data_IF_758254459477
#
_entry.id   IF_758254459477
#
_cell.length_a   1.000
_cell.length_b   1.000
_cell.length_c   1.000
_cell.angle_alpha   90.00
_cell.angle_beta   90.00
_cell.angle_gamma   90.00
#
_symmetry.space_group_name_H-M   'P 1'
#
loop_
_entity.id
_entity.type
_entity.pdbx_description
1 polymer ?
#
# COMPACT_ATOMS: atom_id res chain seq x y z
N UNK A 1 3.65 13.47 -11.96
CA UNK A 1 2.25 12.07 -12.00
C UNK A 1 2.33 12.46 -10.20
N UNK A 2 1.01 11.87 -9.74
CA UNK A 2 0.37 11.44 -8.27
C UNK A 2 0.29 9.46 -8.12
N UNK A 3 1.08 9.37 -7.63
CA UNK A 3 1.09 7.97 -7.43
C UNK A 3 0.82 7.05 -6.05
N UNK A 4 -0.21 6.35 -5.76
CA UNK A 4 -0.68 5.58 -4.60
C UNK A 4 0.07 4.40 -4.13
N UNK A 5 0.56 4.47 -3.19
CA UNK A 5 1.55 3.55 -2.34
C UNK A 5 0.42 2.44 -1.69
N UNK A 6 0.29 1.55 -1.94
CA UNK A 6 -0.06 0.24 -1.42
C UNK A 6 1.14 -0.37 -0.68
N UNK A 7 0.48 -0.83 0.41
CA UNK A 7 1.18 -2.00 1.57
C UNK A 7 1.77 -3.12 1.27
N UNK A 8 2.32 -2.99 0.22
CA UNK A 8 3.03 -4.29 -0.33
C UNK A 8 4.57 -3.48 -0.90
N UNK A 9 4.35 -2.12 -1.19
CA UNK A 9 5.68 -1.28 -1.59
C UNK A 9 6.24 -0.81 -0.30
N UNK A 10 5.88 -0.63 1.23
CA UNK A 10 6.84 -0.45 2.08
C UNK A 10 7.54 -1.55 2.53
N UNK A 11 6.48 -2.76 2.35
CA UNK A 11 6.81 -4.58 2.61
C UNK A 11 8.25 -4.80 1.89
N UNK A 12 7.84 -4.86 0.95
CA UNK A 12 9.27 -4.70 -0.19
C UNK A 12 10.43 -4.20 -0.06
N UNK A 13 10.10 -2.78 0.18
CA UNK A 13 11.28 -1.78 0.43
C UNK A 13 12.30 -2.26 1.85
N UNK A 14 11.53 -3.07 2.88
CA UNK A 14 12.27 -3.16 3.91
C UNK A 14 11.97 -4.49 4.36
N UNK A 15 11.82 -5.22 3.51
CA UNK A 15 11.77 -6.97 3.84
C UNK A 15 13.68 -7.46 3.89
N UNK A 16 13.76 -8.44 4.68
CA UNK A 16 14.67 -9.00 4.19
C UNK A 16 14.89 -9.53 2.91
N UNK A 17 16.41 -9.78 2.19
CA UNK A 17 16.11 -10.42 0.70
C UNK A 17 15.71 -11.69 0.78
N UNK A 18 14.80 -11.98 -0.13
CA UNK A 18 14.04 -13.28 -0.42
C UNK A 18 15.17 -14.78 -1.10
N UNK A 19 14.86 -15.67 -0.19
CA UNK A 19 15.54 -16.70 -1.09
C UNK A 19 15.59 -17.20 -2.52
N UNK A 20 13.86 -17.28 -2.16
CA UNK A 20 13.35 -16.91 -3.49
C UNK A 20 13.61 -16.38 -4.74
N UNK A 21 14.30 -16.04 -5.71
CA UNK A 21 14.68 -15.33 -6.97
C UNK A 21 13.62 -14.75 -7.80
N UNK A 22 12.26 -15.22 -7.76
CA UNK A 22 11.49 -14.29 -7.82
C UNK A 22 10.91 -13.13 -7.37
N UNK A 23 10.72 -13.30 -5.90
CA UNK A 23 10.22 -12.73 -4.87
C UNK A 23 11.49 -11.83 -4.63
N UNK A 24 12.93 -11.76 -4.43
CA UNK A 24 14.09 -11.14 -4.57
C UNK A 24 14.01 -10.34 -5.63
N UNK A 25 13.71 -10.54 -7.02
CA UNK A 25 13.51 -9.70 -8.54
C UNK A 25 12.48 -8.56 -7.94
N UNK A 26 11.21 -9.00 -7.72
CA UNK A 26 10.52 -8.44 -6.91
C UNK A 26 10.92 -6.82 -5.89
N UNK A 27 11.36 -7.54 -4.74
CA UNK A 27 11.86 -6.90 -3.82
C UNK A 27 13.09 -5.88 -4.65
N UNK A 28 13.73 -6.28 -5.09
CA UNK A 28 14.51 -5.07 -6.23
C UNK A 28 14.24 -4.29 -6.87
N UNK A 29 13.04 -4.60 -7.53
CA UNK A 29 12.95 -3.55 -8.54
C UNK A 29 11.72 -2.59 -7.77
N UNK A 30 11.25 -3.44 -6.73
CA UNK A 30 10.66 -2.04 -5.75
C UNK A 30 11.65 -0.78 -5.07
N UNK A 31 12.74 -1.44 -4.72
CA UNK A 31 13.88 -0.68 -3.73
C UNK A 31 14.43 -0.01 -4.67
N UNK A 32 14.70 -0.14 -6.16
CA UNK A 32 15.33 0.61 -7.36
C UNK A 32 13.87 1.95 -7.69
N UNK A 33 13.26 1.50 -7.60
CA UNK A 33 12.12 2.49 -8.00
C UNK A 33 12.22 3.12 -7.02
N UNK A 34 11.86 3.25 -5.71
CA UNK A 34 11.70 3.47 -4.68
C UNK A 34 13.11 4.96 -4.25
N UNK A 35 14.33 4.33 -3.90
CA UNK A 35 15.23 4.81 -4.59
C UNK A 35 15.37 6.12 -5.77
N UNK A 36 14.72 5.81 -6.63
CA UNK A 36 15.62 6.53 -7.27
C UNK A 36 14.24 7.51 -8.34
N UNK A 37 13.11 6.78 -8.43
CA UNK A 37 11.72 7.30 -8.80
C UNK A 37 11.17 8.10 -7.73
N UNK A 38 11.04 7.84 -6.82
CA UNK A 38 9.82 7.72 -5.75
C UNK A 38 9.77 9.56 -5.67
N UNK A 39 11.04 10.46 -5.80
CA UNK A 39 11.08 11.83 -5.53
C UNK A 39 10.90 11.91 -6.85
N UNK A 40 10.28 11.92 -7.86
CA UNK A 40 10.13 12.72 -9.19
C UNK A 40 8.21 12.47 -8.70
N UNK A 41 7.41 12.02 -7.83
CA UNK A 41 6.44 11.92 -7.92
C UNK A 41 5.40 12.76 -6.57
N UNK A 42 4.23 12.83 -6.96
CA UNK A 42 3.71 13.37 -5.75
C UNK A 42 2.84 11.54 -5.02
N UNK A 43 3.43 11.26 -4.30
CA UNK A 43 2.57 9.95 -3.28
C UNK A 43 2.13 10.44 -2.48
N UNK A 44 1.18 9.46 -2.63
CA UNK A 44 -0.23 9.46 -1.50
C UNK A 44 -0.35 7.91 -1.05
N UNK A 45 -0.77 8.08 0.27
CA UNK A 45 -1.06 6.02 0.83
C UNK A 45 -2.76 6.59 1.59
N UNK A 46 -2.90 5.60 2.31
CA UNK A 46 -4.46 6.08 3.38
C UNK A 46 -4.06 5.18 4.63
N UNK A 47 -5.18 5.46 5.24
CA UNK A 47 -5.48 4.76 6.37
C UNK A 47 -5.68 3.89 6.20
N UNK A 48 -5.74 2.81 5.26
CA UNK A 48 -6.53 1.48 5.22
C UNK A 48 -4.86 0.74 5.31
N UNK A 49 -3.89 1.45 4.18
CA UNK A 49 -2.58 0.85 4.19
C UNK A 49 -1.97 1.30 5.40
N UNK A 50 -2.10 2.29 6.10
CA UNK A 50 -1.48 2.33 7.38
C UNK A 50 -1.61 1.58 8.89
N UNK A 51 -2.86 1.01 8.47
CA UNK A 51 -3.33 -0.18 9.68
C UNK A 51 -2.70 -1.24 9.13
N UNK A 52 -3.03 -1.77 7.90
CA UNK A 52 -2.49 -2.68 7.19
C UNK A 52 -0.63 -3.12 7.69
N UNK A 53 0.29 -2.04 7.13
CA UNK A 53 1.42 -1.92 7.56
C UNK A 53 1.93 -1.77 9.18
N UNK A 54 0.43 -1.45 10.05
CA UNK A 54 1.40 -1.61 11.19
C UNK A 54 0.82 -2.83 12.34
N UNK A 55 0.70 -3.96 11.80
CA UNK A 55 0.38 -5.26 12.00
C UNK A 55 1.37 -5.90 12.04
N UNK A 56 1.77 -7.26 12.40
CA UNK A 56 2.31 -8.29 12.22
C UNK A 56 3.66 -7.94 13.02
N UNK A 57 4.78 -8.13 12.81
CA UNK A 57 6.09 -7.78 13.51
C UNK A 57 6.63 -6.91 13.75
N UNK A 58 6.62 -6.31 15.64
CA UNK A 58 6.66 -4.80 15.53
C UNK A 58 7.66 -4.25 15.03
N UNK A 59 8.30 -4.56 14.72
CA UNK A 59 10.16 -4.02 14.32
C UNK A 59 10.32 -3.82 12.58
N UNK A 60 9.45 -4.59 11.86
CA UNK A 60 8.70 -4.61 10.64
C UNK A 60 7.89 -3.80 10.32
N UNK A 61 7.12 -3.85 11.11
CA UNK A 61 5.94 -2.54 11.41
C UNK A 61 6.80 -1.16 11.42
N UNK A 62 7.46 -0.64 12.55
CA UNK A 62 8.13 0.27 12.74
C UNK A 62 8.73 0.53 11.65
N UNK A 63 9.79 -0.43 10.77
CA UNK A 63 10.23 0.39 9.65
C UNK A 63 9.44 0.69 8.22
N UNK A 64 8.10 -0.35 8.57
CA UNK A 64 7.23 0.30 7.11
C UNK A 64 6.55 2.04 7.63
N UNK A 65 6.49 1.70 8.51
CA UNK A 65 5.59 3.14 9.21
C UNK A 65 6.61 4.10 9.12
N UNK A 66 8.00 4.29 9.51
CA UNK A 66 8.82 4.97 9.46
C UNK A 66 8.91 5.66 7.82
N UNK A 67 8.90 4.88 7.03
CA UNK A 67 9.03 4.72 5.51
C UNK A 67 8.12 5.73 4.81
N UNK A 68 6.50 5.23 5.53
CA UNK A 68 5.44 6.32 5.10
C UNK A 68 5.73 7.66 5.53
N UNK A 69 6.51 7.81 6.89
CA UNK A 69 6.02 9.08 7.86
C UNK A 69 5.50 10.45 6.82
N UNK A 70 6.27 10.46 5.45
CA UNK A 70 6.64 11.88 5.06
C UNK A 70 5.77 11.78 4.22
N UNK A 71 4.96 10.79 3.45
CA UNK A 71 4.00 10.43 2.58
C UNK A 71 2.41 10.97 2.88
N UNK A 72 1.75 11.78 1.58
CA UNK A 72 0.49 12.16 1.83
C UNK A 72 -0.09 11.48 2.15
N UNK A 73 -1.71 11.36 3.40
CA UNK A 73 -2.51 10.81 3.63
C UNK A 73 -3.38 11.15 2.80
N UNK A 74 -4.12 10.50 1.56
CA UNK A 74 -5.42 10.85 1.12
C UNK A 74 -6.90 10.54 1.93
N UNK A 75 -7.29 11.74 1.93
CA UNK A 75 -8.65 11.79 3.06
C UNK A 75 -9.46 10.43 1.81
N UNK A 76 -10.07 9.53 2.37
CA UNK A 76 -11.52 9.30 2.14
C UNK A 76 -12.51 9.50 1.98
N UNK A 77 -12.66 10.09 0.99
CA UNK A 77 -13.94 10.88 0.62
C UNK A 77 -15.05 10.14 0.71
N UNK A 78 -16.35 10.57 1.15
CA UNK A 78 -17.31 10.06 1.41
C UNK A 78 -18.37 9.51 0.37
N UNK A 79 -18.34 10.30 -1.10
CA UNK A 79 -18.05 9.43 -1.98
C UNK A 79 -17.42 8.55 -2.28
N UNK A 80 -16.33 7.88 -2.16
CA UNK A 80 -15.43 6.82 -2.24
C UNK A 80 -16.08 6.33 -1.24
N UNK A 81 -16.12 6.22 0.04
CA UNK A 81 -17.23 5.15 0.61
C UNK A 81 -18.29 4.67 0.88
N UNK A 82 -19.36 5.53 -0.01
CA UNK A 82 -20.18 5.28 -0.86
C UNK A 82 -20.19 4.18 -2.10
N UNK A 83 -19.28 4.37 -2.80
CA UNK A 83 -19.12 3.63 -4.34
C UNK A 83 -18.66 2.25 -3.93
N UNK A 84 -17.69 2.33 -2.39
CA UNK A 84 -17.12 0.89 -2.49
C UNK A 84 -18.29 0.10 -1.86
N UNK A 85 -19.07 0.65 -1.13
CA UNK A 85 -20.29 -0.09 -0.23
C UNK A 85 -21.17 -0.22 -1.49
N UNK A 86 -21.64 0.41 -2.56
CA UNK A 86 -22.15 0.16 -3.55
C UNK A 86 -21.89 -1.26 -4.73
N UNK A 87 -20.50 -1.37 -4.59
CA UNK A 87 -19.52 -2.45 -5.32
C UNK A 87 -19.68 -3.69 -4.45
N UNK A 88 -19.56 -3.50 -2.82
CA UNK A 88 -19.90 -5.03 -2.05
C UNK A 88 -21.27 -5.20 -2.24
N UNK A 89 -22.18 -3.93 -2.29
CA UNK A 89 -23.78 -4.45 -2.14
C UNK A 89 -24.47 -5.02 -3.66
N UNK A 90 -23.56 -4.71 -4.51
CA UNK A 90 -23.57 -5.28 -6.05
C UNK A 90 -23.35 -7.06 -6.34
N UNK A 91 -22.52 -7.37 -5.38
CA UNK A 91 -22.07 -9.28 -5.28
C UNK A 91 -20.94 -9.35 -6.13
N UNK A 92 -20.30 -8.37 -7.03
CA UNK A 92 -19.15 -8.00 -7.78
C UNK A 92 -17.81 -8.25 -7.38
N UNK A 93 -18.39 -8.28 -5.75
CA UNK A 93 -16.88 -9.11 -5.36
C UNK A 93 -17.00 -10.03 -4.07
N UNK A 94 -16.61 -10.81 -3.95
CA UNK A 94 -16.44 -12.21 -2.79
C UNK A 94 -16.78 -11.45 -1.49
N UNK A 95 -17.50 -11.47 -0.48
CA UNK A 95 -18.31 -11.18 0.35
C UNK A 95 -16.91 -11.00 1.54
N UNK A 96 -15.79 -11.70 1.19
CA UNK A 96 -14.35 -12.17 2.31
C UNK A 96 -13.22 -10.68 1.75
N UNK A 97 -13.69 -9.90 0.80
CA UNK A 97 -13.00 -9.24 0.45
C UNK A 97 -12.30 -7.77 1.06
N UNK A 98 -11.79 -7.98 2.27
CA UNK A 98 -11.14 -6.61 2.93
C UNK A 98 -10.68 -5.50 1.74
N UNK A 99 -10.72 -5.96 0.51
CA UNK A 99 -9.23 -5.91 -0.24
C UNK A 99 -9.96 -4.59 -1.38
N UNK A 100 -11.72 -4.90 -1.39
CA UNK A 100 -12.81 -3.87 -1.86
C UNK A 100 -11.86 -2.26 -1.76
N UNK A 101 -11.33 -1.57 -0.92
CA UNK A 101 -11.25 -0.69 -0.45
C UNK A 101 -10.23 0.00 -1.38
N UNK A 102 -9.43 -0.79 -1.77
CA UNK A 102 -8.23 -0.46 -2.91
C UNK A 102 -8.55 0.19 -4.28
N UNK A 103 -10.26 -0.02 -4.40
CA UNK A 103 -10.65 -0.07 -5.70
C UNK A 103 -10.93 1.60 -6.09
N UNK A 104 -10.93 1.77 -5.23
CA UNK A 104 -12.12 3.54 -5.59
C UNK A 104 -11.14 4.52 -5.25
N UNK A 105 -10.50 4.81 -6.53
CA UNK A 105 -9.75 5.43 -6.26
C UNK A 105 -10.45 6.82 -7.71
#
# INVERSE_FOLDING_TARGET
>A
MRIYIESTIPSYVVARPARDILQAARQQLTRDWWEWQRRKHQLYTSQIVLDEISSGDSEMARQRMNLLAKIKLLDLTDEAKALTKKILASGALPAHADRAAHFSF
#
